data_IF_211364067165
#
_entry.id   IF_211364067165
#
_cell.length_a   1.000
_cell.length_b   1.000
_cell.length_c   1.000
_cell.angle_alpha   90.00
_cell.angle_beta   90.00
_cell.angle_gamma   90.00
#
_symmetry.space_group_name_H-M   'P 1'
#
loop_
_entity.id
_entity.type
_entity.pdbx_description
1 polymer ?
#
# COMPACT_ATOMS: atom_id res chain seq x y z
N UNK A 1 9.88 4.93 34.36
CA UNK A 1 10.29 5.68 33.63
C UNK A 1 10.58 4.37 32.53
N UNK A 2 8.69 3.95 32.16
CA UNK A 2 9.24 2.83 31.32
C UNK A 2 9.27 3.03 29.81
N UNK A 3 10.42 1.64 29.23
CA UNK A 3 10.72 2.07 27.95
C UNK A 3 9.84 2.01 26.71
N UNK A 4 10.01 3.50 26.18
CA UNK A 4 9.37 4.34 25.22
C UNK A 4 9.70 3.66 23.93
N UNK A 5 10.81 3.22 23.89
CA UNK A 5 11.74 3.45 23.10
C UNK A 5 12.06 2.30 21.60
N UNK A 6 11.21 1.64 21.68
CA UNK A 6 10.82 0.43 20.67
C UNK A 6 9.13 -0.18 20.19
N UNK A 7 8.46 0.60 20.35
CA UNK A 7 7.43 0.49 19.53
C UNK A 7 7.11 0.59 18.13
N UNK A 8 7.31 -0.27 17.86
CA UNK A 8 7.00 -0.34 16.05
C UNK A 8 5.61 0.04 15.76
N UNK A 9 5.80 1.24 15.17
CA UNK A 9 4.16 1.73 14.41
C UNK A 9 3.24 1.53 14.37
N UNK A 10 2.05 0.81 14.44
CA UNK A 10 1.12 -0.21 14.19
C UNK A 10 -0.26 0.85 13.26
N UNK A 11 -0.38 0.58 12.28
CA UNK A 11 -1.74 0.61 12.11
C UNK A 11 -2.74 -0.53 12.20
N UNK A 12 -3.96 -0.13 13.13
CA UNK A 12 -4.82 -1.48 13.12
C UNK A 12 -6.09 -1.27 13.46
N UNK A 13 -6.62 -1.84 13.13
CA UNK A 13 -8.35 -2.37 13.18
C UNK A 13 -8.64 -3.12 14.01
N UNK A 14 -9.75 -2.64 14.88
CA UNK A 14 -10.72 -3.67 15.75
C UNK A 14 -11.90 -3.54 15.29
N UNK A 15 -12.27 -4.73 14.96
CA UNK A 15 -14.34 -5.02 15.38
C UNK A 15 -14.92 -4.36 14.17
N UNK A 16 -14.38 -3.59 13.10
CA UNK A 16 -14.84 -2.72 12.06
C UNK A 16 -16.11 -3.66 10.95
N UNK A 17 -17.13 -3.28 11.35
CA UNK A 17 -18.58 -3.48 10.80
C UNK A 17 -18.72 -2.54 9.28
N UNK A 18 -19.16 -2.86 8.20
CA UNK A 18 -19.88 -1.69 7.51
C UNK A 18 -21.19 -2.59 6.51
N UNK A 19 -22.39 -1.58 6.88
CA UNK A 19 -23.24 -1.72 5.91
C UNK A 19 -23.88 -1.28 5.20
N UNK A 20 -24.49 -1.40 4.16
CA UNK A 20 -25.04 -0.48 3.25
C UNK A 20 -26.09 -1.21 3.19
N UNK A 21 -27.17 -0.26 3.63
CA UNK A 21 -28.92 -0.89 3.78
C UNK A 21 -28.70 -1.76 4.67
N UNK A 22 -29.61 -3.28 4.19
CA UNK A 22 -29.32 -4.46 4.92
C UNK A 22 -28.08 -5.14 4.83
N UNK A 23 -27.03 -5.07 4.02
CA UNK A 23 -26.32 -5.88 3.74
C UNK A 23 -25.16 -5.56 4.20
N UNK A 24 -24.63 -6.19 5.06
CA UNK A 24 -22.96 -6.06 5.99
C UNK A 24 -22.38 -6.55 4.76
N UNK A 25 -21.05 -5.35 4.58
CA UNK A 25 -20.00 -6.13 3.54
C UNK A 25 -18.45 -6.63 4.69
N UNK A 26 -18.50 -5.63 5.48
CA UNK A 26 -17.41 -5.55 6.13
C UNK A 26 -18.10 -6.06 8.12
N UNK A 27 -18.10 -7.05 8.29
CA UNK A 27 -18.08 -7.89 9.53
C UNK A 27 -17.23 -8.41 10.70
N UNK A 28 -17.25 -7.77 11.77
CA UNK A 28 -16.10 -7.23 12.68
C UNK A 28 -14.73 -8.04 11.88
N UNK A 29 -14.09 -6.74 11.38
CA UNK A 29 -12.92 -7.48 10.75
C UNK A 29 -11.86 -6.67 11.89
N UNK A 30 -10.73 -7.40 12.12
CA UNK A 30 -9.54 -6.95 12.83
C UNK A 30 -8.37 -7.76 12.50
N UNK A 31 -7.37 -6.46 11.39
CA UNK A 31 -5.88 -7.00 11.18
C UNK A 31 -5.03 -5.30 11.61
N UNK A 32 -3.88 -5.58 11.46
CA UNK A 32 -2.91 -4.95 11.36
C UNK A 32 -1.89 -4.29 10.81
N UNK A 33 -1.21 -3.48 10.83
CA UNK A 33 0.18 -3.58 9.50
C UNK A 33 1.35 -2.63 10.60
N UNK A 34 2.61 -3.39 10.35
CA UNK A 34 3.75 -2.65 11.06
C UNK A 34 4.37 -2.08 9.96
N UNK A 35 5.49 -1.09 10.99
CA UNK A 35 6.45 -0.34 9.62
C UNK A 35 7.13 -1.42 9.33
N UNK A 36 7.63 -0.90 8.26
CA UNK A 36 8.59 -2.25 7.37
C UNK A 36 7.99 -3.23 7.18
N UNK A 37 6.44 -3.66 6.66
CA UNK A 37 5.98 -4.64 7.03
C UNK A 37 4.88 -4.66 5.89
N UNK A 38 5.29 -5.85 4.82
CA UNK A 38 3.93 -5.79 3.61
C UNK A 38 3.00 -6.70 3.72
N UNK A 39 1.76 -5.82 4.09
CA UNK A 39 0.78 -7.05 4.10
C UNK A 39 -0.42 -7.34 3.22
N UNK A 40 -0.69 -8.65 3.08
CA UNK A 40 -1.58 -8.65 1.68
C UNK A 40 -3.15 -8.73 2.44
N UNK A 41 -3.88 -7.97 1.40
CA UNK A 41 -5.68 -8.13 1.39
C UNK A 41 -6.63 -8.36 1.14
N UNK A 42 -6.04 -10.26 1.17
CA UNK A 42 -6.75 -11.28 -0.33
C UNK A 42 -7.97 -11.53 0.49
N UNK A 43 -8.49 -12.01 -1.38
CA UNK A 43 -9.78 -12.53 -1.23
C UNK A 43 -10.61 -11.80 -2.62
N UNK A 44 -11.77 -12.85 -2.52
CA UNK A 44 -12.83 -13.01 -3.78
C UNK A 44 -13.25 -11.37 -4.41
N UNK A 45 -13.66 -10.85 -5.55
CA UNK A 45 -14.67 -9.54 -5.66
C UNK A 45 -15.73 -10.19 -4.91
N UNK A 46 -16.05 -8.52 -3.98
CA UNK A 46 -17.22 -8.53 -3.05
C UNK A 46 -16.36 -9.02 -1.93
N UNK A 47 -15.55 -9.71 -1.57
CA UNK A 47 -15.43 -9.96 -0.09
C UNK A 47 -15.00 -9.01 1.01
N UNK A 48 -15.37 -7.63 0.77
CA UNK A 48 -15.10 -6.75 1.82
C UNK A 48 -13.75 -5.52 1.84
N UNK A 49 -13.17 -6.11 1.07
CA UNK A 49 -11.54 -5.70 0.49
C UNK A 49 -11.78 -3.98 0.45
N UNK A 50 -12.29 -3.53 -0.75
CA UNK A 50 -12.61 -2.41 -0.60
C UNK A 50 -12.82 -1.75 0.50
N UNK A 51 -14.01 -1.77 1.13
CA UNK A 51 -14.32 -1.48 2.20
C UNK A 51 -13.84 -1.19 3.32
N UNK A 52 -12.87 -2.16 3.70
CA UNK A 52 -12.20 -2.28 4.78
C UNK A 52 -10.73 -0.97 4.19
N UNK A 53 -10.62 -0.89 3.12
CA UNK A 53 -9.37 -0.03 3.08
C UNK A 53 -9.95 1.36 2.59
N UNK A 54 -11.36 1.51 2.65
CA UNK A 54 -11.54 2.81 2.88
C UNK A 54 -12.06 3.45 4.41
N UNK A 55 -12.38 2.64 4.70
CA UNK A 55 -12.84 3.20 6.36
C UNK A 55 -11.50 2.74 7.20
N UNK A 56 -10.26 2.40 6.80
CA UNK A 56 -9.15 2.69 7.19
C UNK A 56 -7.92 4.02 6.65
N UNK A 57 -8.57 4.13 5.61
CA UNK A 57 -8.01 6.00 4.77
C UNK A 57 -8.91 7.09 5.15
N UNK A 58 -10.28 6.90 6.14
CA UNK A 58 -11.19 7.78 6.15
C UNK A 58 -12.27 8.39 5.23
N UNK A 59 -11.77 7.11 4.18
CA UNK A 59 -13.05 7.72 2.85
C UNK A 59 -14.50 7.41 3.34
N UNK A 60 -14.71 6.44 3.91
CA UNK A 60 -16.32 5.71 4.83
C UNK A 60 -15.84 5.40 6.20
N UNK A 61 -16.76 6.03 6.85
CA UNK A 61 -16.34 5.92 8.38
C UNK A 61 -17.70 4.82 8.82
N UNK A 62 -16.97 3.72 9.62
CA UNK A 62 -17.49 2.62 9.92
C UNK A 62 -18.48 2.52 10.29
N UNK A 63 -19.82 1.49 10.99
CA UNK A 63 -20.91 1.51 11.43
C UNK A 63 -20.53 0.35 12.96
N UNK A 64 -19.24 -0.07 13.16
CA UNK A 64 -18.74 -0.48 14.31
C UNK A 64 -17.59 -0.21 13.99
N UNK A 65 -16.64 -0.59 15.29
CA UNK A 65 -15.32 -0.64 15.78
C UNK A 65 -14.49 0.57 15.52
N UNK A 66 -13.07 0.21 15.22
CA UNK A 66 -12.20 1.68 15.48
C UNK A 66 -10.79 1.15 14.57
N UNK A 67 -10.66 2.13 14.06
CA UNK A 67 -9.34 2.44 13.36
C UNK A 67 -8.16 3.19 14.27
N UNK A 68 -7.27 2.64 14.19
CA UNK A 68 -5.84 3.23 15.63
C UNK A 68 -4.76 3.55 14.68
N UNK A 69 -4.08 4.45 14.90
CA UNK A 69 -2.54 4.55 14.69
C UNK A 69 -1.77 4.78 16.08
N UNK A 70 -0.67 3.63 16.49
CA UNK A 70 -0.96 2.99 17.61
C UNK A 70 -1.94 2.98 18.87
N UNK A 71 -2.26 3.72 19.66
CA UNK A 71 -3.13 4.45 20.79
C UNK A 71 -3.95 5.60 20.51
N UNK A 72 -3.54 5.83 19.23
CA UNK A 72 -4.62 7.24 18.78
C UNK A 72 -5.91 6.85 17.50
N UNK A 73 -6.85 6.47 18.38
CA UNK A 73 -8.04 6.59 17.13
C UNK A 73 -8.09 7.66 16.75
N UNK A 74 -7.98 7.27 15.13
CA UNK A 74 -8.46 8.03 14.03
C UNK A 74 -9.72 7.68 13.44
N UNK A 75 -11.01 7.01 13.60
CA UNK A 75 -11.84 6.09 13.03
C UNK A 75 -12.79 7.50 12.63
N UNK A 76 -12.59 8.34 13.16
CA UNK A 76 -13.69 9.81 12.82
C UNK A 76 -12.76 10.59 12.31
N UNK A 77 -11.51 10.89 12.04
CA UNK A 77 -10.81 11.36 11.10
C UNK A 77 -11.41 11.64 9.52
N UNK A 78 -11.25 12.72 9.29
CA UNK A 78 -11.83 12.97 8.27
C UNK A 78 -10.14 12.66 7.15
N UNK A 79 -10.87 12.23 5.78
CA UNK A 79 -9.50 11.53 4.70
C UNK A 79 -8.05 12.55 4.86
N UNK A 80 -8.43 13.84 5.01
CA UNK A 80 -6.97 14.86 5.26
C UNK A 80 -6.29 14.66 6.44
N UNK A 81 -6.95 14.49 7.41
CA UNK A 81 -6.15 14.30 8.73
C UNK A 81 -5.72 12.34 8.67
N UNK A 82 -6.16 11.51 8.38
CA UNK A 82 -5.74 10.32 7.73
C UNK A 82 -4.05 10.82 6.73
N UNK A 83 -4.16 11.54 5.92
CA UNK A 83 -3.52 11.96 5.42
C UNK A 83 -1.75 12.21 5.80
N UNK A 84 -2.73 13.13 6.80
CA UNK A 84 -1.30 14.22 7.81
C UNK A 84 -1.17 13.15 8.85
N UNK A 85 -1.48 12.34 9.32
CA UNK A 85 -1.17 11.05 10.13
C UNK A 85 -0.31 10.21 9.89
N UNK A 86 -0.10 10.85 8.48
CA UNK A 86 1.19 9.73 7.30
C UNK A 86 0.35 8.13 6.74
N UNK A 87 -0.95 8.33 6.41
CA UNK A 87 -1.41 7.37 5.97
C UNK A 87 -1.46 7.66 3.97
N UNK A 88 -0.57 7.35 3.32
CA UNK A 88 -0.77 7.07 1.85
C UNK A 88 -1.98 6.13 1.25
N UNK A 89 -3.39 6.28 0.36
CA UNK A 89 -3.78 5.56 -0.44
C UNK A 89 -3.50 6.04 -2.06
N UNK A 90 -3.14 4.82 -2.57
CA UNK A 90 -3.29 4.58 -3.78
C UNK A 90 -4.49 3.75 -4.64
N UNK A 91 -5.40 4.48 -5.31
CA UNK A 91 -6.72 3.86 -5.84
C UNK A 91 -6.50 2.86 -6.86
N UNK A 92 -7.30 2.16 -7.17
CA UNK A 92 -7.60 0.90 -8.08
C UNK A 92 -7.56 1.94 -9.50
N UNK A 93 -8.28 3.19 -9.61
CA UNK A 93 -8.65 3.81 -10.62
C UNK A 93 -7.32 4.99 -11.12
N UNK A 94 -7.11 5.16 -12.07
CA UNK A 94 -6.04 6.32 -12.36
C UNK A 94 -6.36 7.27 -11.84
N UNK A 95 -5.15 7.84 -10.67
CA UNK A 95 -5.29 9.49 -10.17
C UNK A 95 -4.27 10.15 -10.83
N UNK A 96 -3.86 9.94 -11.60
CA UNK A 96 -2.43 10.77 -12.16
C UNK A 96 -3.16 12.41 -12.77
N UNK A 97 -3.18 12.91 -12.87
CA UNK A 97 -3.40 14.27 -13.47
C UNK A 97 -3.01 14.86 -14.87
N UNK A 98 -4.38 14.27 -15.28
CA UNK A 98 -3.48 14.22 -17.11
C UNK A 98 -3.32 15.18 -17.53
N UNK A 99 -3.32 16.31 -17.28
CA UNK A 99 -2.88 17.26 -17.93
C UNK A 99 -1.59 18.42 -17.59
N UNK A 100 -1.02 17.44 -16.45
CA UNK A 100 0.11 17.85 -16.25
C UNK A 100 1.32 17.00 -16.14
N UNK A 101 2.33 17.43 -16.44
CA UNK A 101 3.65 16.54 -16.49
C UNK A 101 3.83 15.84 -15.61
N UNK A 102 4.93 14.61 -15.70
CA UNK A 102 5.01 13.69 -14.94
C UNK A 102 5.80 14.73 -13.35
N UNK A 103 6.64 15.26 -13.39
CA UNK A 103 7.17 16.15 -12.56
C UNK A 103 6.12 17.32 -11.63
N UNK A 104 5.18 17.58 -12.48
CA UNK A 104 4.27 18.80 -12.32
C UNK A 104 3.33 17.69 -11.30
N UNK A 105 3.17 16.78 -11.69
CA UNK A 105 1.95 15.55 -10.78
C UNK A 105 2.65 15.68 -9.45
N UNK A 106 3.88 15.54 -9.35
CA UNK A 106 4.50 14.98 -8.18
C UNK A 106 4.60 16.17 -7.25
N UNK A 107 5.53 17.35 -7.80
CA UNK A 107 5.34 19.03 -7.73
C UNK A 107 4.19 19.37 -6.85
N UNK A 108 2.99 18.90 -7.10
CA UNK A 108 1.81 19.60 -6.91
C UNK A 108 1.29 18.91 -5.29
N UNK A 109 2.32 17.81 -5.28
CA UNK A 109 1.71 17.37 -3.84
C UNK A 109 3.07 17.64 -3.08
N UNK A 110 4.27 17.89 -2.88
CA UNK A 110 5.33 18.07 -2.52
C UNK A 110 4.91 19.58 -1.84
N UNK A 111 4.39 20.60 -3.01
CA UNK A 111 4.17 21.91 -2.61
C UNK A 111 2.92 22.12 -1.45
N UNK A 112 2.13 20.67 -1.34
CA UNK A 112 1.23 20.66 0.06
C UNK A 112 2.56 20.62 1.45
N UNK A 113 3.48 20.40 1.26
CA UNK A 113 4.31 19.42 2.37
C UNK A 113 4.78 21.19 3.33
N UNK A 114 5.67 20.71 3.94
CA UNK A 114 5.59 21.96 5.20
C UNK A 114 7.73 22.00 4.59
N UNK A 115 8.33 21.20 3.64
CA UNK A 115 9.46 21.21 2.90
C UNK A 115 9.85 22.93 2.12
N UNK A 116 10.70 23.31 2.53
CA UNK A 116 11.25 24.51 2.01
C UNK A 116 11.05 24.06 -0.02
N UNK A 117 11.39 25.28 -0.60
CA UNK A 117 11.01 25.10 -2.21
C UNK A 117 12.45 24.25 -2.49
N UNK A 118 13.75 24.47 -2.01
CA UNK A 118 15.23 23.32 -2.19
C UNK A 118 14.77 21.95 -1.50
N UNK A 119 14.20 21.86 -0.59
CA UNK A 119 14.10 20.34 -0.23
C UNK A 119 12.92 19.98 -0.93
N UNK A 120 12.29 20.55 -1.86
CA UNK A 120 11.01 19.84 -2.57
C UNK A 120 11.74 19.67 -3.53
N UNK A 121 12.37 20.27 -4.53
CA UNK A 121 13.11 20.40 -5.52
C UNK A 121 14.03 18.62 -5.53
N UNK A 122 14.80 18.68 -4.39
CA UNK A 122 15.70 17.26 -3.90
C UNK A 122 14.76 16.72 -4.03
N UNK A 123 13.75 16.07 -2.90
CA UNK A 123 12.71 15.39 -3.28
C UNK A 123 12.48 14.64 -4.76
N UNK A 124 11.97 15.88 -5.09
CA UNK A 124 11.24 15.62 -6.64
C UNK A 124 12.22 14.79 -7.75
N UNK A 125 13.66 15.30 -7.53
CA UNK A 125 14.94 14.51 -8.47
C UNK A 125 15.19 13.53 -7.34
N UNK A 126 14.95 13.12 -6.33
CA UNK A 126 15.11 11.51 -5.38
C UNK A 126 14.30 10.97 -6.14
N UNK A 127 12.72 11.04 -6.32
CA UNK A 127 11.33 10.53 -6.78
C UNK A 127 11.25 10.28 -8.52
N UNK A 128 11.83 10.89 -9.15
CA UNK A 128 12.05 10.77 -10.45
C UNK A 128 12.96 9.49 -11.05
N UNK A 129 14.16 10.03 -9.93
CA UNK A 129 15.25 9.02 -10.26
C UNK A 129 15.31 7.28 -9.59
N UNK A 130 14.34 7.13 -8.41
CA UNK A 130 13.43 6.29 -7.97
C UNK A 130 13.23 5.15 -8.51
N UNK A 131 11.90 5.93 -9.19
CA UNK A 131 10.49 5.67 -9.51
C UNK A 131 11.36 5.38 -11.53
N UNK A 132 12.38 5.63 -11.90
CA UNK A 132 12.60 5.65 -13.17
C UNK A 132 11.75 6.22 -14.04
N UNK A 133 11.62 7.47 -13.76
CA UNK A 133 10.74 8.94 -14.30
C UNK A 133 11.57 9.78 -15.26
N UNK A 134 12.93 9.33 -15.32
CA UNK A 134 13.48 10.57 -16.14
C UNK A 134 13.31 10.62 -17.10
N UNK A 135 13.15 9.71 -18.19
CA UNK A 135 12.67 9.76 -19.49
C UNK A 135 11.26 10.28 -19.72
N UNK A 136 10.63 10.37 -19.14
CA UNK A 136 9.23 10.42 -19.05
C UNK A 136 8.63 12.06 -18.77
N UNK A 137 9.63 12.28 -17.65
CA UNK A 137 9.59 13.40 -16.69
C UNK A 137 8.61 14.67 -17.48
N UNK A 138 9.07 14.64 -18.52
CA UNK A 138 7.97 16.13 -18.80
C UNK A 138 6.73 15.49 -19.52
N UNK A 139 6.53 14.19 -19.83
CA UNK A 139 5.36 13.95 -20.79
C UNK A 139 4.15 14.17 -19.87
N UNK A 140 3.17 14.33 -20.25
CA UNK A 140 1.70 14.25 -19.84
C UNK A 140 1.30 13.36 -19.21
N UNK A 141 0.30 12.96 -18.25
CA UNK A 141 -0.09 12.35 -17.68
C UNK A 141 -0.87 11.50 -19.10
N UNK A 142 -1.24 11.96 -19.89
CA UNK A 142 -2.19 11.25 -20.99
C UNK A 142 -1.28 10.62 -21.89
N UNK A 143 -0.07 10.72 -21.49
CA UNK A 143 1.24 10.24 -22.63
C UNK A 143 1.49 8.95 -22.23
N UNK A 144 1.30 8.94 -20.89
CA UNK A 144 2.13 7.42 -20.48
C UNK A 144 1.51 6.20 -20.26
N UNK A 145 2.40 5.12 -20.53
CA UNK A 145 2.16 3.57 -20.58
C UNK A 145 1.02 3.74 -19.40
N UNK A 146 0.59 2.46 -19.25
CA UNK A 146 0.26 2.14 -17.84
C UNK A 146 1.22 2.00 -16.64
N UNK A 147 2.70 1.00 -17.07
CA UNK A 147 3.51 1.00 -15.94
C UNK A 147 4.42 2.63 -15.43
N UNK A 148 4.38 3.44 -16.50
CA UNK A 148 4.76 4.92 -16.11
C UNK A 148 3.78 5.66 -15.52
N UNK A 149 2.17 5.98 -15.76
CA UNK A 149 1.44 6.05 -14.84
C UNK A 149 1.51 5.40 -13.82
N UNK A 150 1.35 4.24 -13.58
CA UNK A 150 1.45 3.45 -11.96
C UNK A 150 2.23 4.02 -11.15
N UNK A 151 3.56 4.16 -11.87
CA UNK A 151 5.32 4.13 -10.76
C UNK A 151 4.85 5.72 -10.48
N UNK A 152 4.38 6.91 -11.47
CA UNK A 152 4.04 8.24 -11.12
C UNK A 152 2.93 8.50 -9.84
N UNK A 153 2.17 7.99 -10.04
CA UNK A 153 1.19 7.85 -8.86
C UNK A 153 1.57 7.12 -7.54
N UNK A 154 2.55 6.50 -7.89
CA UNK A 154 2.99 5.74 -6.57
C UNK A 154 4.22 6.71 -6.26
N UNK A 155 4.93 7.00 -7.01
CA UNK A 155 6.08 8.29 -6.38
C UNK A 155 4.93 9.65 -6.06
N UNK A 156 3.76 9.89 -6.36
CA UNK A 156 2.80 10.98 -5.69
C UNK A 156 2.71 10.70 -4.37
N UNK A 157 2.61 9.43 -4.30
CA UNK A 157 1.85 8.81 -3.00
C UNK A 157 3.02 8.90 -1.75
N UNK A 158 3.82 9.04 -2.40
CA UNK A 158 5.34 9.31 -1.51
C UNK A 158 5.70 10.49 -0.97
N UNK A 159 5.37 11.23 -1.87
CA UNK A 159 6.03 12.63 -2.10
C UNK A 159 5.66 12.86 -0.06
N UNK A 160 4.37 12.52 0.25
CA UNK A 160 4.23 13.32 1.67
C UNK A 160 4.82 12.74 2.46
N UNK A 161 5.76 11.50 2.41
CA UNK A 161 6.64 10.83 2.82
C UNK A 161 5.26 10.37 4.04
N UNK A 162 4.52 9.31 3.80
CA UNK A 162 3.93 8.66 4.14
C UNK A 162 4.62 7.42 4.98
N UNK A 163 3.93 7.21 6.42
CA UNK A 163 3.91 5.95 7.15
C UNK A 163 3.44 4.68 7.25
N UNK A 164 2.56 5.02 5.96
CA UNK A 164 1.67 3.32 6.03
C UNK A 164 1.31 3.75 4.44
N UNK A 165 1.39 2.96 3.26
CA UNK A 165 0.70 2.71 2.03
C UNK A 165 -0.56 1.94 1.75
N UNK A 166 -1.38 2.21 1.37
CA UNK A 166 -2.28 1.42 1.31
C UNK A 166 -2.59 1.30 -0.60
N UNK A 167 -2.03 0.13 -1.19
CA UNK A 167 -2.13 0.18 -2.69
C UNK A 167 -3.30 -0.86 -2.71
N UNK A 168 -3.85 -0.23 -3.59
CA UNK A 168 -5.29 -0.51 -4.05
C UNK A 168 -5.48 -1.20 -5.35
N UNK A 169 -5.01 -2.71 -5.61
CA UNK A 169 -4.76 -3.20 -7.05
C UNK A 169 -3.76 -2.53 -7.73
N UNK A 170 -2.54 -2.83 -7.13
CA UNK A 170 -1.46 -1.64 -8.27
C UNK A 170 -0.77 -2.56 -9.19
N UNK A 171 -1.33 -3.62 -9.24
CA UNK A 171 -0.85 -4.28 -10.95
C UNK A 171 -2.21 -4.33 -11.85
N UNK A 172 -3.23 -3.73 -11.39
CA UNK A 172 -4.38 -4.17 -12.29
C UNK A 172 -3.97 -2.89 -13.47
N UNK A 173 -4.28 -3.62 -14.66
CA UNK A 173 -4.41 -3.01 -16.03
C UNK A 173 -2.73 -2.77 -16.36
N UNK A 174 -1.88 -3.31 -15.64
CA UNK A 174 -0.28 -3.22 -15.90
C UNK A 174 0.10 -4.45 -16.65
N UNK A 175 1.73 -3.98 -17.83
CA UNK A 175 2.26 -5.42 -18.32
C UNK A 175 2.77 -6.11 -17.35
N UNK A 176 3.48 -7.51 -17.72
CA UNK A 176 4.41 -8.22 -16.59
C UNK A 176 5.81 -7.76 -16.19
N UNK A 177 5.98 -6.97 -17.40
CA UNK A 177 7.46 -6.53 -17.33
C UNK A 177 7.16 -5.39 -16.54
N UNK A 178 6.20 -4.12 -15.82
CA UNK A 178 5.94 -3.04 -15.28
C UNK A 178 5.78 -3.75 -13.83
N UNK A 179 4.97 -5.09 -13.86
CA UNK A 179 4.48 -5.59 -12.67
C UNK A 179 5.25 -5.73 -11.60
N UNK A 180 6.78 -6.74 -12.41
CA UNK A 180 8.13 -6.48 -11.71
C UNK A 180 8.80 -5.44 -11.01
N UNK A 181 9.09 -4.43 -11.72
CA UNK A 181 9.30 -3.33 -11.26
C UNK A 181 8.20 -2.67 -10.57
N UNK A 182 6.95 -2.79 -10.13
CA UNK A 182 6.17 -2.26 -9.28
C UNK A 182 6.70 -3.17 -8.15
N UNK A 183 6.82 -4.62 -7.99
CA UNK A 183 7.02 -5.17 -7.25
C UNK A 183 8.27 -5.44 -6.68
N UNK A 184 9.54 -4.60 -7.45
CA UNK A 184 10.56 -4.04 -6.84
C UNK A 184 10.34 -2.74 -6.02
N UNK A 185 9.80 -1.91 -6.42
CA UNK A 185 9.49 -0.32 -6.07
C UNK A 185 8.78 -0.57 -4.28
N UNK A 186 7.54 -1.39 -4.27
CA UNK A 186 6.82 -1.96 -3.51
C UNK A 186 8.13 -2.52 -2.21
N UNK A 187 8.65 -3.99 -2.51
CA UNK A 187 9.50 -4.49 -2.03
C UNK A 187 10.57 -3.72 -1.51
N UNK A 188 11.50 -2.25 -2.03
CA UNK A 188 11.97 -1.38 -1.28
C UNK A 188 11.61 -0.52 -0.19
N UNK A 189 9.84 0.17 -0.46
CA UNK A 189 9.34 0.85 0.42
C UNK A 189 9.53 -0.04 1.82
N UNK A 190 9.14 -1.28 2.30
CA UNK A 190 9.49 -1.77 3.55
C UNK A 190 10.45 -1.58 4.31
N UNK A 191 12.00 -1.10 3.61
CA UNK A 191 13.06 -1.01 4.24
C UNK A 191 13.50 0.97 4.08
N UNK A 192 12.58 1.65 3.69
CA UNK A 192 12.01 3.02 3.96
C UNK A 192 11.26 3.04 5.48
N UNK A 193 11.02 2.11 6.10
CA UNK A 193 10.13 2.00 7.32
C UNK A 193 9.15 2.02 7.06
N UNK A 194 8.30 1.88 5.48
CA UNK A 194 6.63 2.06 5.43
C UNK A 194 6.01 0.72 5.49
N UNK A 195 4.83 0.66 6.20
CA UNK A 195 3.95 -0.16 6.80
C UNK A 195 3.07 -0.42 5.01
N UNK A 196 3.30 -1.37 4.70
CA UNK A 196 2.34 -1.27 3.32
C UNK A 196 0.87 -2.27 3.58
N UNK A 197 0.13 -2.20 3.30
CA UNK A 197 -1.26 -3.03 3.00
C UNK A 197 -1.47 -2.85 1.39
N UNK A 198 -1.61 -4.61 0.80
CA UNK A 198 -2.04 -4.61 -0.52
C UNK A 198 -2.61 -5.18 -0.46
N UNK A 199 -3.87 -5.27 -1.90
CA UNK A 199 -4.39 -5.61 -2.36
C UNK A 199 -4.63 -5.93 -3.86
N UNK A 200 -4.58 -6.95 -4.15
CA UNK A 200 -4.97 -7.48 -6.10
C UNK A 200 -5.77 -8.58 -6.36
N UNK A 201 -6.12 -8.45 -7.63
CA UNK A 201 -6.44 -9.89 -8.26
C UNK A 201 -5.69 -10.72 -8.62
N UNK A 202 -4.63 -10.69 -9.01
CA UNK A 202 -2.76 -11.10 -9.19
C UNK A 202 -2.54 -11.66 -8.11
N UNK A 203 -3.40 -13.09 -7.70
CA UNK A 203 -3.08 -13.59 -6.36
C UNK A 203 -1.17 -13.80 -6.08
N UNK A 204 -0.94 -14.46 -7.44
CA UNK A 204 0.34 -14.66 -7.53
C UNK A 204 1.83 -13.22 -7.02
N UNK A 205 1.17 -12.86 -7.84
CA UNK A 205 2.37 -11.46 -7.50
C UNK A 205 2.40 -10.88 -6.46
N UNK A 206 1.02 -10.30 -5.98
CA UNK A 206 0.71 -10.29 -4.50
C UNK A 206 1.88 -11.19 -3.78
N UNK A 207 1.33 -12.77 -3.29
CA UNK A 207 1.88 -13.60 -2.33
C UNK A 207 3.38 -13.71 -2.89
N UNK A 208 3.91 -13.20 -3.81
CA UNK A 208 5.36 -13.22 -3.66
C UNK A 208 5.91 -11.97 -2.94
N UNK A 209 5.64 -10.81 -2.91
CA UNK A 209 6.28 -10.05 -2.05
C UNK A 209 5.81 -9.56 -0.82
N UNK A 210 4.26 -10.08 -0.03
CA UNK A 210 4.10 -10.11 1.30
C UNK A 210 4.73 -10.36 1.98
N UNK A 211 5.15 -10.21 3.26
CA UNK A 211 5.50 -10.86 4.64
C UNK A 211 4.62 -11.74 5.58
N UNK A 212 3.29 -11.02 5.41
CA UNK A 212 2.24 -11.86 5.80
C UNK A 212 0.49 -11.38 5.26
N UNK A 213 -0.31 -11.97 5.03
CA UNK A 213 -1.80 -11.94 4.04
C UNK A 213 -3.11 -12.22 5.07
N UNK A 214 -3.78 -11.53 5.12
CA UNK A 214 -5.48 -11.97 5.31
C UNK A 214 -6.28 -12.68 4.20
N UNK A 215 -6.98 -13.30 4.32
CA UNK A 215 -7.86 -13.97 3.57
C UNK A 215 -9.18 -13.37 3.76
N UNK A 216 -9.88 -12.75 3.20
CA UNK A 216 -11.35 -12.19 3.26
C UNK A 216 -12.07 -13.16 2.12
N UNK A 217 -13.29 -13.53 3.52
CA UNK A 217 -14.56 -14.01 2.82
C UNK A 217 -15.66 -14.06 3.31
N UNK A 218 -16.41 -13.32 2.64
CA UNK A 218 -18.06 -12.61 2.81
C UNK A 218 -17.63 -11.65 4.06
N UNK A 219 -17.14 -10.82 3.96
CA UNK A 219 -16.66 -9.59 4.80
C UNK A 219 -15.98 -10.09 6.17
N UNK A 220 -15.63 -11.67 6.14
CA UNK A 220 -14.71 -12.02 7.68
C UNK A 220 -13.26 -12.33 7.28
N UNK A 221 -12.63 -12.27 8.32
CA UNK A 221 -11.15 -13.01 7.97
C UNK A 221 -11.70 -14.51 8.37
N UNK A 222 -11.07 -15.00 6.85
CA UNK A 222 -10.87 -16.69 7.18
C UNK A 222 -9.89 -17.26 7.49
N UNK A 223 -8.74 -16.95 7.08
CA UNK A 223 -7.66 -17.03 7.88
C UNK A 223 -6.80 -16.06 7.46
N UNK A 224 -5.46 -16.49 8.01
CA UNK A 224 -4.27 -15.55 7.96
C UNK A 224 -3.05 -16.00 8.15
N UNK A 225 -1.78 -15.59 7.89
CA UNK A 225 -0.32 -16.52 8.04
C UNK A 225 0.37 -15.71 6.74
N UNK A 226 1.44 -16.76 7.20
CA UNK A 226 2.64 -16.53 6.10
C UNK A 226 2.21 -17.22 4.11
N UNK A 227 2.91 -16.53 3.69
CA UNK A 227 2.44 -16.50 2.10
C UNK A 227 2.30 -18.19 1.98
N UNK A 228 3.37 -19.27 2.40
CA UNK A 228 3.88 -20.74 2.49
C UNK A 228 2.55 -21.13 3.13
N UNK A 229 1.78 -20.48 4.12
CA UNK A 229 0.80 -21.21 5.04
C UNK A 229 -0.86 -21.06 4.61
N UNK A 230 -0.41 -19.46 3.36
CA UNK A 230 -1.67 -19.30 2.82
C UNK A 230 -1.84 -20.40 1.53
N UNK A 231 -0.66 -20.48 0.86
CA UNK A 231 -0.27 -21.38 -0.27
C UNK A 231 -1.19 -23.02 0.08
N UNK A 232 -0.52 -23.53 1.08
CA UNK A 232 -0.72 -24.50 1.53
C UNK A 232 -2.38 -25.13 2.51
N UNK A 233 -2.39 -23.91 3.14
CA UNK A 233 -4.35 -24.62 3.91
C UNK A 233 -5.07 -24.75 2.43
N UNK A 234 -5.88 -25.99 2.95
CA UNK A 234 -6.98 -26.66 2.58
C UNK A 234 -8.26 -25.69 2.06
N UNK A 235 -8.20 -24.68 3.01
CA UNK A 235 -9.68 -23.71 2.87
C UNK A 235 -9.24 -22.51 2.07
N UNK A 236 -8.00 -22.07 2.10
CA UNK A 236 -7.35 -21.23 1.05
C UNK A 236 -7.38 -21.55 -0.12
N UNK A 237 -6.95 -22.87 -0.66
CA UNK A 237 -6.65 -23.42 -1.85
C UNK A 237 -8.36 -23.60 -1.87
N UNK A 238 -8.96 -24.07 -1.37
CA UNK A 238 -10.49 -24.52 -2.22
C UNK A 238 -11.46 -23.12 -2.31
N UNK A 239 -11.01 -22.05 -1.46
CA UNK A 239 -12.00 -20.49 -1.53
C UNK A 239 -11.49 -19.73 -2.41
N UNK A 240 -10.12 -19.72 -2.73
CA UNK A 240 -9.43 -18.53 -3.06
C UNK A 240 -7.98 -18.90 -4.10
N UNK A 241 -7.21 -19.76 -4.37
CA UNK A 241 -6.32 -20.24 -5.25
C UNK A 241 -6.78 -21.41 -5.67
N UNK A 242 -6.07 -21.82 -6.92
CA UNK A 242 -6.19 -22.83 -7.96
C UNK A 242 -6.02 -24.17 -7.31
N UNK A 243 -6.27 -25.42 -7.63
CA UNK A 243 -5.63 -26.78 -7.57
C UNK A 243 -4.30 -26.39 -8.07
N UNK A 244 -3.82 -25.88 -9.23
CA UNK A 244 -2.39 -25.48 -9.77
C UNK A 244 -1.75 -24.67 -9.07
N UNK A 245 -2.22 -23.96 -8.48
CA UNK A 245 -1.39 -22.59 -7.64
C UNK A 245 -0.18 -23.65 -7.10
N UNK A 246 1.11 -22.53 -7.00
CA UNK A 246 2.36 -22.86 -7.14
C UNK A 246 3.26 -21.33 -6.43
N UNK A 247 2.90 -21.07 -5.07
CA UNK A 247 4.01 -19.81 -4.91
C UNK A 247 5.30 -20.21 -5.07
N UNK A 248 5.83 -18.58 -5.85
CA UNK A 248 7.02 -18.20 -6.52
C UNK A 248 6.90 -17.04 -5.25
N UNK A 249 8.23 -17.15 -4.45
CA UNK A 249 9.14 -15.74 -4.05
C UNK A 249 9.18 -15.09 -4.71
N UNK A 250 9.47 -13.71 -4.52
CA UNK A 250 9.94 -12.38 -4.98
C UNK A 250 11.28 -12.56 -4.63
N UNK A 251 12.56 -12.11 -5.01
CA UNK A 251 14.21 -12.37 -5.14
C UNK A 251 14.26 -10.86 -5.82
N UNK A 252 14.53 -10.52 -4.47
CA UNK A 252 15.34 -8.80 -4.90
C UNK A 252 17.11 -9.32 -6.01
N UNK A 253 16.81 -7.84 -6.62
CA UNK A 253 17.86 -7.81 -7.20
C UNK A 253 19.46 -7.55 -6.17
N UNK A 254 21.09 -7.27 -6.63
CA UNK A 254 21.16 -6.63 -5.87
C UNK A 254 21.26 -5.18 -5.78
N UNK A 255 20.68 -4.20 -6.76
CA UNK A 255 20.40 -2.78 -6.74
C UNK A 255 19.41 -2.73 -5.91
N UNK A 256 18.29 -3.70 -5.52
CA UNK A 256 17.51 -3.69 -4.07
C UNK A 256 17.88 -3.67 -2.81
N UNK A 257 18.79 -5.00 -3.18
CA UNK A 257 19.39 -4.92 -1.14
C UNK A 257 20.64 -4.04 -1.25
N UNK A 258 21.35 -2.88 -2.51
CA UNK A 258 21.77 -2.01 -2.21
C UNK A 258 21.36 -0.81 -1.61
N UNK A 259 19.98 -0.60 -2.22
CA UNK A 259 18.80 0.55 -1.87
C UNK A 259 18.87 0.31 -0.82
N UNK A 260 17.86 -1.27 -0.35
CA UNK A 260 17.70 -1.42 1.00
C UNK A 260 18.71 -0.79 2.37
N UNK A 261 20.02 -1.64 2.05
CA UNK A 261 20.90 -1.26 3.09
C UNK A 261 21.27 0.39 2.85
N UNK A 262 21.03 1.29 2.05
CA UNK A 262 21.00 2.57 1.99
C UNK A 262 19.93 3.14 2.46
N UNK A 263 18.75 2.71 2.83
CA UNK A 263 17.50 3.48 3.65
C UNK A 263 17.68 3.20 4.81
N UNK A 264 17.74 1.55 5.31
CA UNK A 264 18.27 0.95 6.44
C UNK A 264 18.99 2.14 7.64
N UNK A 265 20.54 2.61 6.86
CA UNK A 265 21.57 3.19 7.19
C UNK A 265 20.88 4.99 7.96
N UNK A 266 19.88 5.73 6.64
CA UNK A 266 19.79 6.38 6.97
C UNK A 266 18.18 6.38 8.15
N UNK A 267 18.06 5.76 8.63
CA UNK A 267 16.62 5.49 10.29
C UNK A 267 17.47 4.86 11.28
N UNK A 268 19.05 4.74 11.25
CA UNK A 268 19.66 4.35 12.56
C UNK A 268 19.42 5.95 13.26
N UNK A 269 20.04 7.26 12.75
CA UNK A 269 20.26 8.25 13.29
C UNK A 269 18.34 8.65 14.25
#
# INVERSE_FOLDING_TARGET
>A
MADTDNMVMTLRTEGLVKRYGKRTVVNKVDFHVKHGEIVGWLGRSGAGKTASFYMTTGLVVPNEGRVSLNDIDITNYPVYKHARAGIGYLPQEASVFRQMSVEDNIMAVLEMTQLSHEEQLRELESLIKEFRLTKVRKNMGTQLSGGERRRTEIARCLAINPKFVMLDEPFAGVDPVAVADIQHIVWRLKYRNIGILITDHNVRDTLAIIDRGYLLFEGKILFSGKPEELASNPVVRKNYLTDNFQLTRFTPTEEDEQAAAAAAAMHRD
#
